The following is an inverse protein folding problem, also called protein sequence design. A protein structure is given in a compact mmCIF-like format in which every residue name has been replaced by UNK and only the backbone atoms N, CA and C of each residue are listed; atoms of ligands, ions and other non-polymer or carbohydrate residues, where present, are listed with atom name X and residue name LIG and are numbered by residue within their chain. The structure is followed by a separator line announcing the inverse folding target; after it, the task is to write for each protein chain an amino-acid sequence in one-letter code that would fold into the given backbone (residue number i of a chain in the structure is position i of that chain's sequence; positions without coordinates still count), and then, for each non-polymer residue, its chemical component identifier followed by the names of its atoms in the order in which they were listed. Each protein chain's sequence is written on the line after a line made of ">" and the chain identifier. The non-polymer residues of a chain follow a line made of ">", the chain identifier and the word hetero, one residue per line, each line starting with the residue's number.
data_IF_567000982033
#
_entry.id   IF_567000982033
#
_cell.length_a   1.000
_cell.length_b   1.000
_cell.length_c   1.000
_cell.angle_alpha   90.00
_cell.angle_beta   90.00
_cell.angle_gamma   90.00
#
_symmetry.space_group_name_H-M   'P 1'
#
loop_
_entity.id
_entity.type
_entity.pdbx_description
1 polymer ?
#
# COMPACT_ATOMS: atom_id res chain seq x y z
N UNK A 1 -3.75 16.23 6.90
CA UNK A 1 -3.12 15.41 4.91
C UNK A 1 -2.65 13.86 5.34
N UNK A 2 -3.49 13.07 6.16
CA UNK A 2 -2.82 11.81 6.77
C UNK A 2 -4.03 10.84 6.34
N UNK A 3 -5.17 11.32 6.49
CA UNK A 3 -6.69 10.51 6.30
C UNK A 3 -6.78 9.49 4.76
N UNK A 4 -6.42 11.18 3.92
CA UNK A 4 -6.19 10.34 2.58
C UNK A 4 -5.82 9.54 1.90
N UNK A 5 -4.39 9.96 2.43
CA UNK A 5 -2.97 8.70 1.92
C UNK A 5 -3.25 7.53 2.54
N UNK A 6 -4.32 7.17 3.65
CA UNK A 6 -4.19 5.98 4.28
C UNK A 6 -5.67 4.93 3.47
N UNK A 7 -6.17 6.01 2.97
CA UNK A 7 -7.04 5.67 2.23
C UNK A 7 -6.77 5.01 0.67
N UNK A 8 -5.59 5.69 0.46
CA UNK A 8 -5.45 5.47 -1.04
C UNK A 8 -4.08 4.19 -1.07
N UNK A 9 -3.23 4.20 0.37
CA UNK A 9 -2.71 3.13 0.71
C UNK A 9 -3.28 1.59 0.71
N UNK A 10 -4.46 1.74 1.03
CA UNK A 10 -5.29 0.38 1.92
C UNK A 10 -6.44 0.21 1.00
N UNK A 11 -6.74 0.93 -0.03
CA UNK A 11 -7.96 0.88 -0.55
C UNK A 11 -7.76 -0.03 -1.93
N UNK A 12 -8.92 -0.81 -2.73
CA UNK A 12 -8.66 -1.57 -3.63
C UNK A 12 -8.37 -0.91 -5.26
N UNK A 13 -9.21 0.41 -4.72
CA UNK A 13 -9.61 1.35 -5.99
C UNK A 13 -8.99 3.23 -5.94
N UNK A 14 -7.51 3.04 -6.40
CA UNK A 14 -7.33 4.62 -6.32
C UNK A 14 -7.74 5.25 -7.38
N UNK A 15 -7.82 5.12 -8.41
CA UNK A 15 -8.11 5.83 -9.46
C UNK A 15 -9.62 6.42 -9.09
N UNK A 16 -10.65 5.61 -8.29
CA UNK A 16 -11.75 5.91 -8.54
C UNK A 16 -12.24 6.54 -7.12
N UNK A 17 -11.16 6.63 -6.08
CA UNK A 17 -10.85 7.34 -4.98
C UNK A 17 -10.38 8.82 -5.46
N UNK A 18 -9.32 9.03 -6.36
CA UNK A 18 -8.97 10.40 -7.27
C UNK A 18 -10.40 10.99 -7.71
N UNK A 19 -10.88 10.31 -8.69
CA UNK A 19 -12.33 11.10 -8.99
C UNK A 19 -13.34 11.28 -8.08
N UNK A 20 -13.82 10.32 -7.34
CA UNK A 20 -14.07 11.08 -6.15
C UNK A 20 -14.08 12.74 -5.17
N UNK A 21 -12.54 12.48 -5.07
CA UNK A 21 -12.16 13.51 -4.29
C UNK A 21 -12.45 14.57 -5.70
N UNK A 22 -11.67 14.77 -6.67
CA UNK A 22 -11.83 15.61 -7.57
C UNK A 22 -13.56 16.25 -7.98
N UNK A 23 -14.38 14.97 -7.53
CA UNK A 23 -15.85 16.12 -7.89
C UNK A 23 -15.74 16.18 -6.74
N UNK A 24 -15.70 16.65 -5.54
CA UNK A 24 -16.04 17.19 -4.24
C UNK A 24 -15.24 18.69 -4.71
N UNK A 25 -14.14 18.44 -4.58
CA UNK A 25 -13.80 20.10 -4.78
C UNK A 25 -13.85 20.76 -6.05
N UNK A 26 -14.08 20.03 -7.24
CA UNK A 26 -15.32 20.82 -8.10
C UNK A 26 -16.53 21.57 -7.99
N UNK A 27 -16.85 20.82 -6.99
CA UNK A 27 -18.51 21.56 -6.14
C UNK A 27 -17.58 22.75 -4.85
N UNK A 28 -16.50 22.99 -4.96
CA UNK A 28 -15.89 23.65 -3.64
C UNK A 28 -16.16 23.43 -2.44
N UNK A 29 -16.33 21.85 -2.22
CA UNK A 29 -16.71 21.19 -1.10
C UNK A 29 -15.26 20.05 -0.82
N UNK A 30 -14.88 20.44 0.39
CA UNK A 30 -14.06 19.46 1.13
C UNK A 30 -14.36 17.50 1.03
N UNK A 31 -13.71 17.10 1.15
CA UNK A 31 -14.42 15.17 0.03
C UNK A 31 -14.45 14.43 2.18
N UNK A 32 -15.74 14.42 2.66
CA UNK A 32 -16.06 13.67 3.41
C UNK A 32 -15.00 12.32 3.65
N UNK A 33 -13.57 12.49 4.36
CA UNK A 33 -13.33 11.41 4.97
C UNK A 33 -13.72 9.57 5.41
N UNK A 34 -14.70 10.54 6.52
CA UNK A 34 -15.69 9.36 7.23
C UNK A 34 -16.38 8.03 6.08
N UNK A 35 -16.85 8.98 4.82
CA UNK A 35 -17.82 8.50 3.61
C UNK A 35 -16.80 7.72 2.89
N UNK A 36 -15.88 8.47 2.71
CA UNK A 36 -14.12 7.75 1.75
C UNK A 36 -14.05 6.63 2.60
N UNK A 37 -13.62 6.38 4.05
CA UNK A 37 -13.34 5.10 4.08
C UNK A 37 -14.10 4.24 4.28
N UNK A 38 -15.41 4.19 4.45
CA UNK A 38 -16.64 2.93 4.24
C UNK A 38 -16.48 2.43 2.70
N UNK A 39 -16.26 3.91 2.06
CA UNK A 39 -16.59 3.52 0.50
C UNK A 39 -15.43 2.68 -0.23
N UNK A 40 -14.22 2.92 0.15
CA UNK A 40 -12.94 2.40 -0.07
C UNK A 40 -12.20 1.37 0.23
N UNK A 41 -11.98 1.19 2.08
CA UNK A 41 -11.35 0.49 2.63
C UNK A 41 -12.12 -0.97 2.80
N UNK A 42 -11.29 -2.11 2.69
CA UNK A 42 -12.06 -3.21 2.96
C UNK A 42 -12.55 -3.36 4.22
N UNK A 43 -13.97 -3.79 4.09
CA UNK A 43 -14.71 -3.87 5.85
C UNK A 43 -13.64 -5.11 6.71
N UNK A 44 -12.89 -6.04 6.14
CA UNK A 44 -12.21 -6.60 6.37
C UNK A 44 -10.53 -6.58 5.74
N UNK A 45 -9.78 -6.02 6.58
CA UNK A 45 -8.20 -5.87 6.23
C UNK A 45 -7.72 -7.98 6.03
N UNK A 46 -7.38 -7.61 4.58
CA UNK A 46 -6.79 -9.15 4.02
C UNK A 46 -5.46 -9.45 4.94
N UNK A 47 -5.36 -9.69 5.83
CA UNK A 47 -4.14 -9.86 6.77
C UNK A 47 -2.94 -10.78 5.99
N UNK A 48 -2.46 -10.81 4.78
CA UNK A 48 -1.61 -11.31 3.93
C UNK A 48 -0.67 -12.20 4.82
N UNK A 49 -0.55 -13.23 5.46
CA UNK A 49 0.67 -13.41 6.42
C UNK A 49 1.80 -14.17 5.63
N UNK A 50 2.63 -13.08 5.47
CA UNK A 50 3.61 -13.27 4.71
C UNK A 50 5.00 -13.84 5.74
N UNK A 51 5.25 -15.28 4.96
CA UNK A 51 6.17 -15.77 5.73
C UNK A 51 7.36 -15.61 4.99
N UNK A 52 8.43 -14.38 6.06
CA UNK A 52 10.35 -14.20 5.91
C UNK A 52 10.51 -15.89 6.03
N UNK A 53 11.23 -16.91 4.74
CA UNK A 53 12.15 -17.28 4.89
C UNK A 53 13.21 -17.24 5.93
N UNK A 54 14.47 -18.11 6.25
CA UNK A 54 15.51 -17.81 6.61
C UNK A 54 16.42 -17.37 5.81
N UNK A 55 17.57 -17.07 5.96
CA UNK A 55 18.42 -16.43 5.24
C UNK A 55 19.23 -18.27 4.70
N UNK A 56 19.41 -18.49 3.49
CA UNK A 56 20.69 -19.26 3.32
C UNK A 56 22.00 -18.76 3.45
N UNK A 57 22.52 -19.22 4.37
CA UNK A 57 23.57 -18.75 4.65
C UNK A 57 24.65 -19.19 3.74
N UNK A 58 24.74 -20.75 3.18
CA UNK A 58 25.36 -21.33 2.32
C UNK A 58 25.82 -20.61 0.77
N UNK A 59 24.45 -20.03 0.54
CA UNK A 59 23.83 -19.42 -1.13
C UNK A 59 24.92 -17.69 -1.01
N UNK A 60 24.82 -17.45 0.40
CA UNK A 60 25.33 -16.03 0.71
C UNK A 60 27.04 -16.34 0.86
N UNK A 61 27.45 -17.37 1.51
CA UNK A 61 28.72 -17.87 1.61
C UNK A 61 29.57 -17.70 0.40
N UNK A 62 29.36 -18.82 -0.91
CA UNK A 62 29.14 -19.10 -2.02
C UNK A 62 29.64 -17.84 -2.98
N UNK A 63 28.59 -17.19 -2.82
CA UNK A 63 28.67 -15.42 -3.49
C UNK A 63 29.61 -14.51 -3.27
N UNK A 64 30.09 -14.62 -1.90
CA UNK A 64 31.67 -13.78 -1.16
C UNK A 64 32.11 -14.81 -1.44
N UNK A 65 32.67 -15.88 -1.58
CA UNK A 65 33.82 -16.84 -2.30
C UNK A 65 34.11 -16.21 -4.06
N UNK A 66 32.64 -16.42 -4.47
CA UNK A 66 33.22 -15.66 -5.94
C UNK A 66 33.25 -14.55 -5.88
N UNK A 67 32.99 -13.35 -5.24
CA UNK A 67 33.59 -12.02 -5.40
C UNK A 67 34.90 -11.63 -4.81
N UNK A 68 35.47 -12.59 -4.32
CA UNK A 68 36.65 -12.31 -4.12
C UNK A 68 37.77 -13.15 -4.83
N UNK A 69 37.69 -13.16 -5.83
CA UNK A 69 38.12 -13.75 -7.35
C UNK A 69 38.61 -13.13 -8.21
N UNK A 70 38.12 -11.83 -8.11
CA UNK A 70 38.62 -10.27 -9.20
C UNK A 70 39.58 -9.85 -8.31
#
# INVERSE_FOLDING_TARGET
>A
MVALLDIAANGNCVDALALRIEAALDRGKLPNVAKLKSEFLPTVRSRVDVTIPPPDFAGYNHLLANAQVL
#
